data_IF_329895488217
#
_entry.id   IF_329895488217
#
_cell.length_a   1.000
_cell.length_b   1.000
_cell.length_c   1.000
_cell.angle_alpha   90.00
_cell.angle_beta   90.00
_cell.angle_gamma   90.00
#
_symmetry.space_group_name_H-M   'P 1'
#
loop_
_entity.id
_entity.type
_entity.pdbx_description
1 polymer ?
#
# COMPACT_ATOMS: atom_id res chain seq x y z
N UNK A 1 -9.58 -39.67 10.24
CA UNK A 1 -9.36 -38.55 10.75
C UNK A 1 -7.74 -37.94 10.02
N UNK A 2 -8.50 -37.20 8.80
CA UNK A 2 -7.32 -36.66 8.50
C UNK A 2 -7.42 -35.32 7.60
N UNK A 3 -9.09 -34.64 7.80
CA UNK A 3 -9.82 -33.81 6.93
C UNK A 3 -9.87 -32.72 7.41
N UNK A 4 -9.40 -32.32 8.95
CA UNK A 4 -9.60 -31.40 9.63
C UNK A 4 -8.72 -30.13 9.67
N UNK A 5 -7.53 -30.52 9.04
CA UNK A 5 -6.33 -29.78 9.31
C UNK A 5 -6.33 -28.69 8.06
N UNK A 6 -6.97 -28.88 7.15
CA UNK A 6 -7.24 -28.34 5.97
C UNK A 6 -7.87 -27.08 6.41
N UNK A 7 -8.60 -26.40 7.26
CA UNK A 7 -9.52 -25.08 7.33
C UNK A 7 -8.47 -24.35 8.17
N UNK A 8 -7.26 -24.17 8.21
CA UNK A 8 -6.35 -23.48 9.58
C UNK A 8 -5.09 -22.80 8.51
N UNK A 9 -5.37 -22.60 7.16
CA UNK A 9 -4.27 -22.12 6.31
C UNK A 9 -4.75 -21.08 5.55
N UNK A 10 -6.31 -20.67 5.77
CA UNK A 10 -6.70 -19.64 5.11
C UNK A 10 -6.70 -18.38 5.87
N UNK A 11 -6.49 -18.40 6.82
CA UNK A 11 -6.38 -16.81 7.32
C UNK A 11 -5.69 -16.27 7.30
N UNK A 12 -5.25 -15.65 6.02
CA UNK A 12 -4.04 -14.89 5.65
C UNK A 12 -4.95 -13.52 5.23
N UNK A 13 -4.66 -12.72 6.10
CA UNK A 13 -4.59 -11.35 6.01
C UNK A 13 -6.41 -10.60 5.51
N UNK A 14 -7.30 -11.01 6.52
CA UNK A 14 -8.44 -9.82 6.29
C UNK A 14 -8.01 -8.86 7.14
N UNK A 15 -7.26 -7.75 6.77
CA UNK A 15 -7.06 -6.40 6.74
C UNK A 15 -7.85 -5.71 6.06
N UNK A 16 -9.11 -4.58 6.85
CA UNK A 16 -9.97 -4.87 6.11
C UNK A 16 -8.90 -3.73 4.93
N UNK A 17 -9.32 -3.94 4.11
CA UNK A 17 -8.89 -2.75 2.70
C UNK A 17 -9.92 -1.85 2.97
N UNK A 18 -9.79 -1.14 3.45
CA UNK A 18 -10.34 0.24 3.53
C UNK A 18 -10.08 0.94 2.64
N UNK A 19 -10.52 1.40 1.54
CA UNK A 19 -9.99 2.20 0.88
C UNK A 19 -9.93 4.08 0.98
N UNK A 20 -9.54 3.86 2.35
CA UNK A 20 -9.23 5.17 2.72
C UNK A 20 -7.97 5.42 2.18
N UNK A 21 -8.38 7.04 1.47
CA UNK A 21 -7.11 7.52 1.29
C UNK A 21 -5.77 7.93 1.95
N UNK A 22 -4.50 7.61 1.20
CA UNK A 22 -3.85 7.10 1.50
C UNK A 22 -3.19 8.33 2.97
N UNK A 23 -2.87 7.90 4.07
CA UNK A 23 -2.52 8.95 5.28
C UNK A 23 -1.92 9.93 4.79
N UNK A 24 -2.34 11.00 4.87
CA UNK A 24 -1.69 12.85 4.86
C UNK A 24 -0.23 12.59 5.19
N UNK A 25 0.75 13.28 4.37
CA UNK A 25 1.78 13.38 4.79
C UNK A 25 2.21 14.14 6.73
N UNK A 26 1.34 14.87 6.61
CA UNK A 26 1.05 15.42 7.98
C UNK A 26 0.77 14.27 9.05
N UNK A 27 -0.22 13.27 8.91
CA UNK A 27 -0.44 12.01 9.77
C UNK A 27 0.70 10.93 9.92
N UNK A 28 1.49 10.88 8.72
CA UNK A 28 2.46 9.85 8.64
C UNK A 28 3.95 10.48 9.47
N UNK A 29 3.86 12.00 9.28
CA UNK A 29 4.68 12.78 10.62
C UNK A 29 4.14 12.26 11.58
N UNK A 30 3.07 12.56 12.02
CA UNK A 30 2.47 12.21 13.36
C UNK A 30 3.28 11.03 14.16
N UNK A 31 2.75 10.23 12.98
CA UNK A 31 3.14 8.29 13.56
C UNK A 31 4.76 8.10 13.67
N UNK A 32 5.17 8.85 12.67
CA UNK A 32 6.87 9.19 12.76
C UNK A 32 7.73 9.59 14.08
N UNK A 33 6.81 10.69 14.33
CA UNK A 33 7.80 11.76 15.89
C UNK A 33 6.99 10.69 16.72
N UNK A 34 5.90 10.25 16.83
CA UNK A 34 5.41 9.01 18.42
C UNK A 34 6.73 8.32 18.09
N UNK A 35 6.60 7.47 17.18
CA UNK A 35 7.77 5.94 17.37
C UNK A 35 9.27 6.51 17.17
N UNK A 36 9.48 7.73 16.54
CA UNK A 36 11.00 8.19 17.36
C UNK A 36 11.49 8.58 18.10
N UNK A 37 10.04 9.41 19.25
CA UNK A 37 10.25 9.53 20.21
C UNK A 37 10.54 8.34 21.39
N UNK A 38 10.18 6.85 21.50
CA UNK A 38 9.90 5.94 22.00
C UNK A 38 11.56 5.62 21.81
N UNK A 39 12.24 6.08 20.74
CA UNK A 39 13.85 5.37 20.42
C UNK A 39 15.05 5.31 21.35
N UNK A 40 15.21 4.59 22.36
CA UNK A 40 16.33 4.73 23.44
C UNK A 40 17.78 4.71 23.30
N UNK A 41 17.75 3.56 21.53
CA UNK A 41 19.24 3.24 21.23
C UNK A 41 19.99 4.56 20.75
N UNK A 42 21.22 5.11 20.67
CA UNK A 42 21.83 5.86 20.06
C UNK A 42 22.13 6.06 18.68
N UNK A 43 22.12 4.74 18.48
CA UNK A 43 22.82 4.41 17.04
C UNK A 43 21.40 4.33 16.01
N UNK A 44 20.36 4.31 16.51
CA UNK A 44 19.08 4.04 15.84
C UNK A 44 18.53 5.59 15.82
N UNK A 45 18.67 6.30 17.01
CA UNK A 45 18.75 7.57 17.16
C UNK A 45 19.48 8.73 15.79
N UNK A 46 20.61 8.21 15.74
CA UNK A 46 21.47 8.76 14.34
C UNK A 46 21.05 8.51 13.72
N UNK A 47 20.14 7.69 12.99
CA UNK A 47 19.38 7.46 11.79
C UNK A 47 18.21 7.96 11.44
N UNK A 48 17.87 8.28 12.85
CA UNK A 48 16.89 8.99 12.48
C UNK A 48 16.98 10.53 12.57
N UNK A 49 18.01 10.98 12.79
CA UNK A 49 18.51 12.33 12.24
C UNK A 49 19.10 12.48 11.16
N UNK A 50 19.43 11.39 10.43
CA UNK A 50 19.87 11.40 9.11
C UNK A 50 18.27 11.43 8.06
N UNK A 51 17.13 11.31 8.57
CA UNK A 51 16.21 11.00 7.64
C UNK A 51 15.66 12.14 8.19
N UNK A 52 15.46 12.99 9.83
CA UNK A 52 14.98 14.54 9.73
C UNK A 52 15.61 15.90 8.56
N UNK A 53 16.80 15.20 8.60
CA UNK A 53 17.32 15.86 7.33
C UNK A 53 17.11 16.04 6.00
N UNK A 54 17.15 14.94 5.79
CA UNK A 54 16.25 14.41 4.07
C UNK A 54 14.72 14.73 3.91
N UNK A 55 14.22 15.01 5.39
CA UNK A 55 12.98 15.23 5.11
C UNK A 55 12.65 16.71 5.02
N UNK A 56 13.40 17.40 6.08
CA UNK A 56 13.46 18.87 6.20
C UNK A 56 14.03 19.37 4.60
N UNK A 57 14.76 18.62 3.87
CA UNK A 57 15.29 19.13 2.45
C UNK A 57 14.12 18.76 1.47
N UNK A 58 13.47 17.55 1.08
CA UNK A 58 12.16 17.61 0.44
C UNK A 58 10.94 18.22 0.90
N UNK A 59 10.77 18.68 1.92
CA UNK A 59 9.77 19.70 2.32
C UNK A 59 9.87 20.84 2.05
N UNK A 60 11.56 21.41 2.32
CA UNK A 60 11.51 22.62 1.32
C UNK A 60 11.68 22.83 -0.37
N UNK A 61 11.84 21.74 -0.69
CA UNK A 61 11.89 21.51 -2.30
C UNK A 61 10.76 21.49 -2.65
N UNK A 62 9.67 21.28 -1.69
CA UNK A 62 8.21 21.07 -2.54
C UNK A 62 7.91 19.86 -2.78
N UNK A 63 8.81 18.60 -2.83
CA UNK A 63 9.02 16.90 -2.92
C UNK A 63 8.07 16.07 -2.14
N UNK A 64 6.54 16.31 -2.16
CA UNK A 64 5.78 15.82 -1.12
C UNK A 64 5.64 14.46 -0.90
N UNK A 65 6.24 13.46 -2.55
CA UNK A 65 6.55 12.21 -2.62
C UNK A 65 7.62 11.29 -1.84
N UNK A 66 8.88 12.20 -1.80
CA UNK A 66 9.77 12.41 -1.42
C UNK A 66 9.62 12.11 -0.08
N UNK A 67 8.84 13.28 0.76
CA UNK A 67 8.64 13.55 1.95
C UNK A 67 7.76 12.00 2.54
N UNK A 68 7.21 11.63 1.73
CA UNK A 68 6.58 10.53 2.17
C UNK A 68 7.14 8.85 2.25
N UNK A 69 8.29 9.16 1.16
CA UNK A 69 9.34 8.39 1.11
C UNK A 69 10.28 7.76 2.23
N UNK A 70 10.92 8.91 3.03
CA UNK A 70 11.38 9.09 3.82
C UNK A 70 10.53 8.94 5.45
N UNK A 71 9.77 9.59 5.30
CA UNK A 71 8.94 9.05 6.58
C UNK A 71 8.63 7.46 6.56
N UNK A 72 8.28 6.94 5.75
CA UNK A 72 7.74 5.66 5.33
C UNK A 72 9.43 5.19 5.89
N UNK A 73 10.69 5.18 5.29
CA UNK A 73 12.23 4.72 5.67
C UNK A 73 11.96 4.62 7.07
N UNK A 74 11.46 5.85 7.46
CA UNK A 74 11.63 5.71 8.91
C UNK A 74 10.57 5.58 9.98
N UNK A 75 9.65 4.81 9.55
CA UNK A 75 8.43 3.89 10.04
C UNK A 75 8.94 2.75 10.38
N UNK A 76 9.79 2.40 8.82
CA UNK A 76 10.27 0.69 8.43
C UNK A 76 11.52 0.57 9.62
N UNK A 77 12.45 1.79 9.66
CA UNK A 77 13.50 1.71 10.75
C UNK A 77 13.04 1.51 12.73
N UNK A 78 11.43 1.92 12.44
CA UNK A 78 11.42 1.91 13.83
C UNK A 78 10.65 0.65 14.29
N UNK A 79 10.32 -0.21 13.00
CA UNK A 79 9.73 -1.65 13.25
C UNK A 79 10.61 -2.48 13.43
N UNK A 80 11.91 -1.87 12.91
CA UNK A 80 13.21 -3.17 13.18
C UNK A 80 13.20 -3.83 11.43
N UNK A 81 12.88 -3.26 10.66
CA UNK A 81 12.66 -3.53 9.52
C UNK A 81 13.89 -2.95 8.33
N UNK A 82 14.30 -3.66 7.04
CA UNK A 82 15.51 -2.84 7.22
C UNK A 82 15.05 -1.60 5.32
N UNK A 83 15.45 -1.40 5.23
CA UNK A 83 14.78 -0.51 4.22
C UNK A 83 15.57 -0.79 2.92
N UNK A 84 14.89 -1.50 1.64
CA UNK A 84 15.96 -2.22 0.69
C UNK A 84 14.41 -1.89 -0.46
N UNK A 85 15.09 -2.64 -1.72
CA UNK A 85 14.40 -1.72 -2.63
C UNK A 85 12.47 -2.92 -2.99
N UNK A 86 12.38 -3.96 -1.81
CA UNK A 86 11.07 -4.16 -2.18
C UNK A 86 10.35 -3.43 -0.96
N UNK A 87 10.81 -3.19 0.12
CA UNK A 87 10.05 -1.97 1.27
C UNK A 87 10.04 -0.71 0.73
N UNK A 88 10.84 -0.31 -0.27
CA UNK A 88 10.68 0.97 -0.91
C UNK A 88 9.35 0.88 -1.74
N UNK A 89 9.45 -0.37 -2.98
CA UNK A 89 8.54 -0.39 -3.72
C UNK A 89 7.08 -0.49 -3.24
N UNK A 90 6.89 -1.45 -2.04
CA UNK A 90 5.55 -1.96 -1.29
C UNK A 90 5.08 -0.37 -0.68
N UNK A 91 5.98 0.44 -0.20
CA UNK A 91 5.90 2.25 0.23
C UNK A 91 4.89 2.63 -0.45
N UNK A 92 5.70 2.26 -1.74
CA UNK A 92 5.20 3.51 -3.05
C UNK A 92 3.73 2.85 -3.16
N UNK A 93 3.30 1.91 -3.20
CA UNK A 93 1.85 1.42 -3.58
C UNK A 93 0.98 1.68 -3.00
N UNK A 94 -0.11 2.20 -3.42
CA UNK A 94 -1.60 2.92 -2.78
C UNK A 94 -2.68 2.12 -3.87
N UNK A 95 -4.05 1.17 -3.22
CA UNK A 95 -5.01 0.95 -3.61
C UNK A 95 -5.61 2.09 -4.08
N UNK A 96 -6.56 2.53 -4.93
CA UNK A 96 -7.27 3.45 -5.38
C UNK A 96 -8.58 2.82 -6.02
N UNK A 97 -9.51 3.63 -5.70
CA UNK A 97 -10.94 3.12 -6.28
C UNK A 97 -11.18 4.80 -6.63
N UNK A 98 -11.94 4.84 -7.86
CA UNK A 98 -13.11 5.77 -8.27
C UNK A 98 -14.16 5.95 -7.73
N UNK A 99 -14.57 5.21 -7.01
CA UNK A 99 -15.97 5.23 -6.11
C UNK A 99 -15.82 5.66 -4.68
N UNK A 100 -16.21 6.79 -4.18
CA UNK A 100 -16.30 7.19 -3.09
C UNK A 100 -17.12 6.75 -2.02
N UNK A 101 -18.07 5.72 -2.49
CA UNK A 101 -18.96 4.61 -1.71
C UNK A 101 -19.04 3.82 -2.38
N UNK A 102 -18.77 2.50 -1.51
CA UNK A 102 -19.12 0.89 -1.97
C UNK A 102 -20.99 0.52 -1.94
N UNK A 103 -21.79 0.44 -3.23
CA UNK A 103 -22.00 -0.78 -3.47
C UNK A 103 -22.12 -1.87 -3.38
N UNK A 104 -22.17 -2.72 -2.01
CA UNK A 104 -21.63 -4.16 -2.16
C UNK A 104 -22.46 -4.97 -3.54
N UNK A 105 -23.59 -4.96 -4.22
CA UNK A 105 -24.13 -5.47 -5.17
C UNK A 105 -23.28 -5.26 -6.53
N UNK A 106 -22.30 -4.05 -6.26
CA UNK A 106 -21.82 -3.63 -7.70
C UNK A 106 -20.47 -4.30 -7.58
N UNK A 107 -19.45 -4.60 -8.58
CA UNK A 107 -18.15 -4.75 -9.08
C UNK A 107 -17.58 -3.72 -8.73
N UNK A 108 -16.30 -3.59 -7.45
CA UNK A 108 -15.65 -2.69 -6.93
C UNK A 108 -14.29 -3.02 -7.82
N UNK A 109 -13.98 -1.85 -8.51
CA UNK A 109 -12.71 -1.88 -9.13
C UNK A 109 -11.84 -0.81 -8.30
N UNK A 110 -10.45 -1.91 -8.08
CA UNK A 110 -9.35 -1.27 -7.40
C UNK A 110 -7.86 -1.38 -8.45
N UNK A 111 -7.56 -0.01 -8.92
CA UNK A 111 -6.54 -0.01 -9.03
C UNK A 111 -4.98 0.51 -8.13
N UNK A 112 -3.85 -0.18 -8.46
CA UNK A 112 -2.98 -0.22 -7.42
C UNK A 112 -2.20 0.83 -8.11
N UNK A 113 -1.63 2.13 -7.78
CA UNK A 113 -1.07 3.14 -8.02
C UNK A 113 0.65 3.62 -7.28
N UNK A 114 1.31 4.26 -7.77
CA UNK A 114 2.50 5.07 -6.83
C UNK A 114 2.38 5.90 -6.46
N UNK A 115 2.83 6.23 -5.34
CA UNK A 115 2.94 7.79 -4.45
C UNK A 115 3.97 8.05 -4.45
N UNK A 116 5.55 7.63 -5.06
CA UNK A 116 6.36 8.43 -5.15
C UNK A 116 7.50 7.54 -6.06
N UNK A 117 8.02 7.97 -7.08
CA UNK A 117 9.05 7.08 -7.89
C UNK A 117 9.82 6.36 -6.73
N UNK A 118 9.98 4.56 -7.20
CA UNK A 118 11.15 4.31 -6.84
C UNK A 118 12.54 3.72 -7.30
N UNK A 119 13.81 3.55 -6.83
CA UNK A 119 14.85 3.18 -7.10
C UNK A 119 15.27 1.47 -7.28
N UNK A 120 15.64 0.48 -8.51
CA UNK A 120 15.33 0.95 -9.58
C UNK A 120 13.89 1.50 -10.25
N UNK A 121 14.14 2.44 -11.11
CA UNK A 121 12.58 2.23 -11.60
C UNK A 121 11.71 1.04 -12.46
N UNK A 122 10.30 1.09 -11.53
CA UNK A 122 9.29 0.19 -11.92
C UNK A 122 9.36 0.39 -13.34
N UNK A 123 9.52 -0.39 -14.10
CA UNK A 123 9.07 -0.09 -15.44
C UNK A 123 7.73 0.76 -15.73
N UNK A 124 7.34 1.81 -16.14
CA UNK A 124 6.25 2.20 -16.57
C UNK A 124 4.96 1.72 -17.32
N UNK A 125 5.20 0.29 -17.99
CA UNK A 125 4.79 -0.89 -18.27
C UNK A 125 4.27 -2.01 -17.55
N UNK A 126 4.87 -1.63 -16.12
CA UNK A 126 4.34 -2.34 -14.82
C UNK A 126 2.90 -2.51 -14.53
N UNK A 127 2.40 -3.66 -14.38
CA UNK A 127 0.80 -3.79 -15.00
C UNK A 127 0.47 -3.21 -13.69
N UNK A 128 -0.37 -1.96 -13.88
CA UNK A 128 -2.08 -1.70 -13.08
C UNK A 128 -2.69 -2.75 -12.81
N UNK A 129 -2.66 -3.14 -12.32
CA UNK A 129 -3.86 -4.39 -11.78
C UNK A 129 -4.69 -4.06 -11.09
N UNK A 130 -5.75 -4.43 -12.33
CA UNK A 130 -7.27 -3.96 -11.90
C UNK A 130 -8.07 -5.40 -11.12
N UNK A 131 -8.57 -4.83 -9.83
CA UNK A 131 -9.14 -5.74 -8.68
C UNK A 131 -10.78 -5.90 -9.41
N UNK A 132 -11.22 -6.80 -9.98
CA UNK A 132 -12.71 -6.34 -9.89
C UNK A 132 -13.64 -7.23 -8.94
N UNK A 133 -14.03 -7.20 -8.04
CA UNK A 133 -14.63 -7.87 -6.27
C UNK A 133 -16.11 -7.46 -6.41
N UNK A 134 -16.97 -8.92 -6.45
CA UNK A 134 -17.91 -8.96 -6.35
C UNK A 134 -18.46 -9.61 -5.69
N UNK A 135 -19.60 -9.25 -4.22
CA UNK A 135 -20.07 -9.70 -3.22
C UNK A 135 -21.18 -10.35 -3.99
N UNK A 136 -21.04 -12.40 -3.46
CA UNK A 136 -22.25 -12.95 -4.20
C UNK A 136 -23.05 -13.49 -2.74
N UNK A 137 -24.22 -13.66 -2.67
CA UNK A 137 -25.15 -13.60 -1.71
C UNK A 137 -24.57 -14.46 -0.59
N UNK A 138 -25.71 -14.54 0.35
CA UNK A 138 -24.95 -14.85 1.99
C UNK A 138 -24.63 -16.19 2.05
N UNK A 139 -23.38 -17.21 2.39
CA UNK A 139 -22.23 -16.05 3.05
C UNK A 139 -22.07 -15.28 2.21
N UNK A 140 -21.40 -13.94 2.20
CA UNK A 140 -20.56 -13.09 1.74
C UNK A 140 -19.71 -13.84 1.23
N UNK A 141 -19.46 -14.51 -0.51
CA UNK A 141 -18.75 -14.65 -1.40
C UNK A 141 -18.28 -13.97 -1.82
N UNK A 142 -16.91 -13.61 -1.51
CA UNK A 142 -15.96 -12.42 -2.92
C UNK A 142 -15.80 -13.19 -3.87
N UNK A 143 -16.27 -12.89 -5.30
CA UNK A 143 -15.63 -13.43 -6.37
C UNK A 143 -14.79 -12.01 -6.64
N UNK A 144 -13.50 -12.94 -7.05
CA UNK A 144 -12.55 -11.92 -6.98
C UNK A 144 -11.57 -12.39 -8.64
N UNK A 145 -12.09 -10.96 -9.42
CA UNK A 145 -11.18 -11.32 -11.02
C UNK A 145 -10.19 -10.49 -11.06
N UNK A 146 -9.39 -11.08 -11.59
CA UNK A 146 -8.11 -9.54 -12.00
C UNK A 146 -8.44 -9.90 -13.53
N UNK A 147 -8.03 -8.94 -13.87
CA UNK A 147 -7.97 -7.80 -15.24
C UNK A 147 -6.72 -7.17 -15.77
N UNK A 148 -6.08 -7.27 -16.54
CA UNK A 148 -5.38 -6.05 -17.53
C UNK A 148 -5.44 -4.70 -17.17
N UNK A 149 -4.67 -4.15 -16.90
CA UNK A 149 -5.38 -3.18 -17.31
C UNK A 149 -5.95 -2.05 -18.13
N UNK A 150 -7.17 -1.61 -18.14
CA UNK A 150 -7.70 -1.33 -19.59
C UNK A 150 -7.12 -0.29 -20.26
N UNK A 151 -7.37 -0.47 -22.07
CA UNK A 151 -6.85 0.69 -22.33
C UNK A 151 -7.75 1.71 -22.53
N UNK A 152 -8.92 1.94 -22.48
CA UNK A 152 -10.17 2.77 -22.17
C UNK A 152 -10.62 2.67 -20.81
N UNK A 153 -10.86 3.88 -19.66
CA UNK A 153 -11.26 4.00 -18.53
C UNK A 153 -12.78 3.75 -18.40
N UNK A 154 -13.62 3.17 -18.94
CA UNK A 154 -14.22 2.69 -19.04
C UNK A 154 -15.10 1.21 -19.25
N UNK A 155 -14.16 0.61 -19.55
CA UNK A 155 -14.28 -0.85 -20.44
C UNK A 155 -12.87 -1.43 -19.30
N UNK A 156 -13.44 -2.79 -18.65
CA UNK A 156 -11.99 -3.57 -18.19
C UNK A 156 -12.06 -4.39 -18.87
N UNK A 157 -10.44 -4.15 -18.76
CA UNK A 157 -9.43 -4.91 -19.14
C UNK A 157 -9.21 -6.59 -19.46
N UNK A 158 -8.70 -7.48 -20.19
CA UNK A 158 -9.08 -8.84 -20.47
C UNK A 158 -8.91 -9.45 -18.59
N UNK A 159 -10.00 -10.43 -18.40
CA UNK A 159 -9.75 -11.38 -17.65
C UNK A 159 -8.22 -12.21 -17.34
N UNK A 160 -7.36 -11.74 -16.58
CA UNK A 160 -6.26 -12.75 -16.38
C UNK A 160 -6.77 -13.98 -15.76
N UNK A 161 -7.12 -13.64 -14.07
CA UNK A 161 -7.74 -14.93 -13.12
C UNK A 161 -8.42 -14.70 -12.59
N UNK A 162 -9.50 -15.54 -12.13
CA UNK A 162 -10.03 -15.44 -11.22
C UNK A 162 -9.77 -16.68 -10.01
N UNK A 163 -10.09 -16.19 -8.66
CA UNK A 163 -9.35 -17.12 -7.36
C UNK A 163 -11.01 -16.93 -6.56
#
# INVERSE_FOLDING_TARGET
>A
MKRFTLLFTLVILATPIAAEAPPSVAMLGLFYNGMKARVVDEGIRTKFAEIDVAIGEAYRSGHSGEVRRHLSRGLSLAAGRGWGAQQEYEASLTARTDDAFLDPVSPLTVRLSQLFPVSPPVDKAAPQMVLSIRFEDAPLRARIVLHEPPRNFFVLGNKLREI
#
